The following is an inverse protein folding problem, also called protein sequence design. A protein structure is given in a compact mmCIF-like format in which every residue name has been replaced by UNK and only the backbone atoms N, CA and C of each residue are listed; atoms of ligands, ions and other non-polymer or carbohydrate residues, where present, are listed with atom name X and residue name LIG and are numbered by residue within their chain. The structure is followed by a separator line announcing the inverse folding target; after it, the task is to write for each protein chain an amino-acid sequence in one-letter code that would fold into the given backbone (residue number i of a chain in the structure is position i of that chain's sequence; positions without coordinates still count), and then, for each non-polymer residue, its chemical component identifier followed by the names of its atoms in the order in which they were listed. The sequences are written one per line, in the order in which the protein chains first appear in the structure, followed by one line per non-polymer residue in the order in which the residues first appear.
data_IF_905922355799
#
_entry.id   IF_905922355799
#
_cell.length_a   1.000
_cell.length_b   1.000
_cell.length_c   1.000
_cell.angle_alpha   90.00
_cell.angle_beta   90.00
_cell.angle_gamma   90.00
#
_symmetry.space_group_name_H-M   'P 1'
#
loop_
_entity.id
_entity.type
_entity.pdbx_description
1 polymer ?
#
# COMPACT_ATOMS: atom_id res chain seq x y z
N UNK A 1 -25.13 -14.00 15.21
CA UNK A 1 -26.19 -14.18 14.54
C UNK A 1 -26.59 -15.82 15.17
N UNK A 2 -26.34 -16.40 16.31
CA UNK A 2 -26.86 -17.59 16.31
C UNK A 2 -27.39 -17.44 18.06
N UNK A 3 -26.34 -16.94 18.73
CA UNK A 3 -26.66 -16.36 20.11
C UNK A 3 -27.26 -14.94 20.66
N UNK A 4 -27.66 -14.10 19.32
CA UNK A 4 -27.70 -12.74 19.09
C UNK A 4 -28.84 -12.81 18.03
N UNK A 5 -30.09 -11.89 18.65
CA UNK A 5 -30.87 -11.17 17.22
C UNK A 5 -30.45 -10.77 16.09
N UNK A 6 -30.31 -10.42 14.84
CA UNK A 6 -30.27 -9.55 13.94
C UNK A 6 -30.68 -8.31 14.21
N UNK A 7 -29.68 -7.12 13.87
CA UNK A 7 -30.21 -6.03 13.32
C UNK A 7 -30.71 -5.47 12.45
N UNK A 8 -31.77 -4.75 12.08
CA UNK A 8 -32.08 -3.83 10.65
C UNK A 8 -30.89 -3.09 10.24
N UNK A 9 -29.92 -3.32 9.88
CA UNK A 9 -28.70 -2.80 9.49
C UNK A 9 -27.69 -3.46 8.02
N UNK A 10 -28.57 -2.70 6.86
CA UNK A 10 -27.94 -3.61 6.07
C UNK A 10 -26.64 -2.54 5.04
N UNK A 11 -25.91 -3.54 4.56
CA UNK A 11 -25.46 -2.40 3.32
C UNK A 11 -25.58 -1.90 1.59
N UNK A 12 -26.23 -1.13 1.57
CA UNK A 12 -26.96 -0.15 0.44
C UNK A 12 -25.52 -0.28 -0.25
N UNK A 13 -25.08 -0.19 -1.39
CA UNK A 13 -23.96 0.54 -2.66
C UNK A 13 -24.32 2.03 -3.00
N UNK A 14 -23.57 3.01 -2.58
CA UNK A 14 -23.82 4.17 -2.97
C UNK A 14 -23.69 4.02 -5.06
N UNK A 15 -24.76 4.65 -5.61
CA UNK A 15 -24.83 4.68 -7.12
C UNK A 15 -23.27 4.70 -8.08
N UNK A 16 -22.23 5.54 -7.76
CA UNK A 16 -21.07 5.03 -8.40
C UNK A 16 -20.31 3.76 -8.02
N UNK A 17 -21.10 3.07 -7.03
CA UNK A 17 -20.24 2.06 -6.75
C UNK A 17 -21.18 0.44 -7.85
N UNK A 18 -22.31 1.01 -7.85
CA UNK A 18 -22.77 -0.04 -9.23
C UNK A 18 -22.58 0.39 -10.85
N UNK A 19 -21.48 -1.28 -11.00
CA UNK A 19 -20.75 -0.42 -12.08
C UNK A 19 -20.98 -2.68 -12.99
N UNK A 20 -20.91 -2.50 -13.89
CA UNK A 20 -20.93 -3.64 -14.69
C UNK A 20 -19.54 -4.53 -13.90
N UNK A 21 -19.53 -5.78 -14.53
CA UNK A 21 -18.48 -7.11 -14.29
C UNK A 21 -17.38 -6.56 -14.88
N UNK A 22 -16.31 -6.41 -14.27
CA UNK A 22 -14.98 -6.14 -14.75
C UNK A 22 -14.56 -7.80 -15.87
N UNK A 23 -14.06 -7.59 -17.11
CA UNK A 23 -14.02 -8.50 -18.03
C UNK A 23 -12.38 -8.70 -18.19
N UNK A 24 -11.49 -7.99 -17.27
CA UNK A 24 -10.41 -8.36 -16.84
C UNK A 24 -10.26 -8.81 -15.33
N UNK A 25 -10.97 -8.10 -14.21
CA UNK A 25 -10.93 -8.76 -13.03
C UNK A 25 -11.97 -9.24 -12.84
N UNK A 26 -12.16 -10.24 -12.69
CA UNK A 26 -13.41 -11.33 -11.84
C UNK A 26 -14.12 -10.53 -10.48
N UNK A 27 -13.15 -10.15 -9.92
CA UNK A 27 -13.66 -9.71 -8.18
C UNK A 27 -13.31 -8.00 -8.57
N UNK A 28 -13.22 -7.73 -9.63
CA UNK A 28 -13.88 -5.71 -9.86
C UNK A 28 -15.13 -5.87 -10.63
N UNK A 29 -15.25 -4.28 -11.09
CA UNK A 29 -16.05 -4.08 -11.79
C UNK A 29 -15.84 -3.05 -12.41
N UNK A 30 -16.04 -3.05 -13.69
CA UNK A 30 -15.78 -1.84 -14.62
C UNK A 30 -17.02 -1.22 -15.62
N UNK A 31 -17.13 0.14 -16.40
CA UNK A 31 -18.17 0.38 -17.21
C UNK A 31 -19.25 1.18 -16.19
N UNK A 32 -19.72 2.11 -17.26
CA UNK A 32 -20.91 2.60 -16.25
C UNK A 32 -22.43 2.03 -16.49
N UNK A 33 -23.23 2.12 -15.58
CA UNK A 33 -24.64 1.44 -15.65
C UNK A 33 -25.14 2.39 -15.95
N UNK A 34 -26.69 2.39 -16.75
CA UNK A 34 -27.38 3.65 -17.14
C UNK A 34 -28.09 3.70 -15.44
N UNK A 35 -28.79 4.92 -15.42
CA UNK A 35 -29.19 5.52 -14.51
C UNK A 35 -30.61 4.90 -13.51
N UNK A 36 -31.63 4.26 -14.51
CA UNK A 36 -32.73 3.16 -14.67
C UNK A 36 -32.48 1.95 -13.91
N UNK A 37 -31.15 1.58 -14.16
CA UNK A 37 -30.63 0.05 -14.11
C UNK A 37 -29.92 0.79 -12.70
N UNK A 38 -29.21 1.00 -12.33
CA UNK A 38 -28.81 1.18 -11.13
C UNK A 38 -30.04 2.06 -10.08
N UNK A 39 -30.85 2.61 -10.16
CA UNK A 39 -31.99 2.42 -9.31
C UNK A 39 -32.72 1.43 -9.03
N UNK A 40 -32.63 0.87 -10.37
CA UNK A 40 -33.46 -0.71 -10.01
C UNK A 40 -32.63 -1.72 -9.16
N UNK A 41 -31.14 -1.82 -9.29
CA UNK A 41 -30.66 -2.57 -8.24
C UNK A 41 -30.45 -2.18 -6.92
N UNK A 42 -30.67 -0.79 -6.63
CA UNK A 42 -30.84 -0.61 -5.24
C UNK A 42 -32.28 -0.99 -4.73
N UNK A 43 -33.73 -0.35 -5.63
CA UNK A 43 -34.82 -1.12 -5.44
C UNK A 43 -35.14 -2.48 -4.64
N UNK A 44 -33.95 -3.55 -5.68
CA UNK A 44 -34.11 -5.15 -5.48
C UNK A 44 -33.26 -5.28 -4.07
N UNK A 45 -32.22 -4.05 -3.90
CA UNK A 45 -31.41 -4.44 -2.60
C UNK A 45 -32.44 -4.46 -1.07
N UNK A 46 -33.14 -2.83 -1.41
CA UNK A 46 -34.03 -2.56 -0.54
C UNK A 46 -35.67 -3.41 -0.47
N UNK A 47 -36.01 -3.64 -1.95
CA UNK A 47 -37.02 -5.08 -1.23
C UNK A 47 -36.53 -6.53 -0.78
N UNK A 48 -35.35 -6.68 -1.60
CA UNK A 48 -34.71 -7.81 -0.69
C UNK A 48 -34.44 -7.82 1.01
N UNK A 49 -34.11 -6.82 1.30
CA UNK A 49 -33.32 -6.62 2.88
C UNK A 49 -34.53 -6.52 3.33
N UNK A 50 -35.70 -5.61 3.60
CA UNK A 50 -37.08 -5.35 4.32
C UNK A 50 -37.62 -6.80 4.43
N UNK A 51 -37.77 -7.16 3.08
CA UNK A 51 -39.00 -8.42 3.21
C UNK A 51 -38.36 -9.62 3.79
N UNK A 52 -36.89 -9.76 3.43
CA UNK A 52 -36.00 -11.32 4.73
C UNK A 52 -35.72 -10.88 6.13
N UNK A 53 -35.74 -9.75 6.27
CA UNK A 53 -35.96 -9.37 7.63
C UNK A 53 -37.41 -9.28 8.12
N UNK A 54 -38.23 -9.24 7.33
CA UNK A 54 -39.47 -9.44 7.81
C UNK A 54 -40.42 -10.60 8.31
N UNK A 55 -39.46 -11.67 7.14
CA UNK A 55 -40.02 -13.03 7.40
C UNK A 55 -39.14 -13.74 8.42
N UNK A 56 -38.02 -12.69 8.98
CA UNK A 56 -36.55 -13.51 9.78
C UNK A 56 -37.26 -13.05 11.22
N UNK A 57 -38.10 -11.68 11.40
CA UNK A 57 -38.85 -11.55 12.34
C UNK A 57 -39.82 -12.09 12.98
N UNK A 58 -40.91 -12.25 12.00
CA UNK A 58 -42.08 -13.53 12.33
C UNK A 58 -41.94 -14.56 12.70
N UNK A 59 -40.48 -15.34 12.26
CA UNK A 59 -40.10 -16.74 12.90
C UNK A 59 -39.58 -16.38 13.56
N UNK A 60 -38.29 -15.33 14.59
CA UNK A 60 -37.89 -15.20 15.59
C UNK A 60 -39.15 -15.25 16.92
N UNK A 61 -40.15 -14.28 16.90
CA UNK A 61 -41.37 -14.06 17.46
C UNK A 61 -42.36 -15.51 17.95
N UNK A 62 -42.20 -16.26 16.33
CA UNK A 62 -42.61 -17.71 16.58
C UNK A 62 -41.71 -18.27 17.53
N UNK A 63 -40.74 -17.86 18.00
CA UNK A 63 -39.73 -18.91 19.04
C UNK A 63 -38.75 -19.91 18.16
N UNK A 64 -38.93 -19.80 15.98
CA UNK A 64 -37.75 -20.47 15.87
C UNK A 64 -36.03 -20.71 15.86
N UNK A 65 -35.89 -21.78 15.69
CA UNK A 65 -34.49 -21.98 16.21
C UNK A 65 -33.73 -20.39 15.16
N UNK A 66 -33.17 -19.68 16.01
CA UNK A 66 -32.36 -18.95 15.22
C UNK A 66 -30.93 -18.74 14.00
N UNK A 67 -30.53 -20.09 14.50
CA UNK A 67 -29.15 -20.70 13.78
C UNK A 67 -29.26 -20.87 12.40
N UNK A 68 -31.06 -21.57 11.98
CA UNK A 68 -31.59 -21.85 10.96
C UNK A 68 -32.32 -20.78 10.12
N UNK A 69 -33.03 -19.73 10.91
CA UNK A 69 -33.74 -18.42 10.12
C UNK A 69 -32.99 -17.31 9.54
N UNK A 70 -31.67 -17.44 10.52
CA UNK A 70 -31.00 -16.43 9.74
C UNK A 70 -30.16 -16.48 8.60
N UNK A 71 -30.68 -18.13 7.96
CA UNK A 71 -30.02 -17.99 6.56
C UNK A 71 -31.31 -17.65 6.10
N UNK A 72 -32.09 -16.87 5.81
CA UNK A 72 -32.59 -16.01 5.33
C UNK A 72 -32.87 -14.69 5.12
N UNK A 73 -31.33 -14.34 5.83
CA UNK A 73 -31.04 -12.59 5.86
C UNK A 73 -29.92 -12.95 4.14
N UNK A 74 -29.63 -11.90 4.00
CA UNK A 74 -28.91 -11.61 3.09
C UNK A 74 -27.93 -11.18 3.06
N UNK A 75 -26.91 -11.79 2.46
CA UNK A 75 -25.56 -11.24 2.80
C UNK A 75 -24.63 -9.82 3.17
N UNK A 76 -25.68 -8.97 2.43
CA UNK A 76 -25.43 -7.29 3.03
C UNK A 76 -25.83 -6.74 4.08
N UNK A 77 -26.32 -7.52 4.96
CA UNK A 77 -26.35 -7.74 6.47
C UNK A 77 -25.64 -7.10 6.94
N UNK A 78 -25.13 -6.03 8.27
CA UNK A 78 -23.67 -5.72 8.88
C UNK A 78 -23.60 -6.93 9.93
N UNK A 79 -22.80 -7.09 10.25
CA UNK A 79 -22.11 -7.41 11.56
C UNK A 79 -21.15 -7.07 11.92
N UNK A 80 -20.84 -7.42 13.46
CA UNK A 80 -19.71 -6.73 14.22
C UNK A 80 -18.75 -7.74 14.76
N UNK A 81 -17.50 -7.78 14.74
CA UNK A 81 -16.20 -8.59 15.59
C UNK A 81 -15.18 -8.15 15.79
N UNK A 82 -14.79 -8.06 17.10
CA UNK A 82 -13.22 -8.02 17.14
C UNK A 82 -12.48 -8.71 16.61
N UNK A 83 -11.37 -7.93 15.93
CA UNK A 83 -10.47 -8.53 15.07
C UNK A 83 -8.98 -8.19 15.94
N UNK A 84 -8.09 -9.05 16.58
CA UNK A 84 -7.02 -8.47 17.14
C UNK A 84 -5.82 -9.42 16.28
N UNK A 85 -4.91 -9.04 15.56
CA UNK A 85 -4.02 -9.48 14.98
C UNK A 85 -2.71 -8.29 15.06
N UNK A 86 -1.56 -9.14 15.04
CA UNK A 86 -0.22 -8.21 15.10
C UNK A 86 0.02 -7.49 13.64
N UNK A 87 0.80 -6.03 13.83
CA UNK A 87 1.52 -5.68 12.95
C UNK A 87 2.09 -6.16 11.43
N UNK A 88 2.50 -7.41 11.59
CA UNK A 88 2.82 -7.38 10.05
C UNK A 88 2.60 -8.09 9.56
N UNK A 89 0.78 -9.41 10.19
CA UNK A 89 -0.11 -9.55 9.75
C UNK A 89 -0.78 -8.90 9.24
N UNK A 90 -0.79 -7.59 9.97
CA UNK A 90 -2.02 -6.65 9.01
C UNK A 90 -1.67 -5.70 8.45
N UNK A 91 -0.26 -5.66 8.08
CA UNK A 91 0.62 -5.01 7.26
C UNK A 91 0.32 -5.45 6.00
N UNK A 92 0.71 -6.81 5.61
CA UNK A 92 0.80 -7.90 4.97
C UNK A 92 -1.30 -8.11 4.18
N UNK A 93 -1.96 -8.19 5.08
CA UNK A 93 -3.58 -7.84 5.12
C UNK A 93 -3.77 -6.29 4.17
N UNK A 94 -3.68 -5.87 4.28
CA UNK A 94 -3.76 -3.92 3.74
C UNK A 94 -2.75 -4.36 2.26
N UNK A 95 -1.68 -4.86 2.33
CA UNK A 95 -1.17 -5.16 0.57
C UNK A 95 -1.89 -5.97 0.26
N UNK A 96 -2.46 -6.90 0.54
CA UNK A 96 -3.86 -7.72 0.13
C UNK A 96 -4.83 -7.11 -0.47
N UNK A 97 -5.44 -6.23 0.66
CA UNK A 97 -6.91 -6.17 0.49
C UNK A 97 -7.16 -4.39 -0.25
N UNK A 98 -6.01 -3.83 -0.24
CA UNK A 98 -6.21 -1.95 -0.74
C UNK A 98 -5.72 -2.58 -2.10
N UNK A 99 -5.41 -3.48 -2.91
CA UNK A 99 -4.74 -3.74 -4.29
C UNK A 99 -6.29 -3.67 -4.96
N UNK A 100 -5.44 -2.92 -6.16
CA UNK A 100 -7.58 -2.25 -6.87
C UNK A 100 -8.01 -3.45 -7.28
N UNK A 101 -7.33 -4.66 -7.61
CA UNK A 101 -8.38 -5.88 -7.70
C UNK A 101 -8.82 -6.71 -6.59
N UNK A 102 -8.93 -6.29 -5.84
CA UNK A 102 -9.43 -6.59 -4.25
C UNK A 102 -10.83 -5.75 -4.80
N UNK A 103 -12.02 -6.24 -4.28
CA UNK A 103 -13.91 -5.86 -3.94
C UNK A 103 -13.58 -4.49 -3.54
N UNK A 104 -14.44 -3.54 -3.87
CA UNK A 104 -14.45 -2.10 -3.35
C UNK A 104 -14.45 -2.26 -1.97
N UNK A 105 -15.62 -3.19 -1.37
CA UNK A 105 -15.59 -2.84 0.16
C UNK A 105 -14.86 -3.23 0.56
N UNK A 106 -14.40 -4.35 0.32
CA UNK A 106 -12.92 -4.59 1.75
C UNK A 106 -11.93 -3.87 1.30
N UNK A 107 -11.94 -2.92 0.31
CA UNK A 107 -10.39 -2.03 0.21
C UNK A 107 -11.03 -0.72 1.01
N UNK A 108 -12.33 -0.29 1.21
CA UNK A 108 -12.56 0.61 2.30
C UNK A 108 -12.14 0.22 3.76
N UNK A 109 -12.34 -0.63 3.93
CA UNK A 109 -11.87 -0.96 5.42
C UNK A 109 -10.55 -1.03 5.63
N UNK A 110 -9.71 -1.72 4.43
CA UNK A 110 -8.26 -1.96 4.38
C UNK A 110 -7.61 -0.58 4.16
N UNK A 111 -8.11 0.68 3.38
CA UNK A 111 -7.38 2.10 3.54
C UNK A 111 -7.83 2.49 5.23
N UNK A 112 -8.75 2.49 5.41
CA UNK A 112 -8.95 2.89 7.00
C UNK A 112 -8.20 2.56 8.13
N UNK A 113 -8.07 1.29 8.03
CA UNK A 113 -7.20 0.34 8.64
C UNK A 113 -5.31 0.58 8.69
N UNK A 114 -5.17 0.91 7.35
CA UNK A 114 -3.94 1.71 6.91
C UNK A 114 -3.98 2.94 7.54
N UNK A 115 -4.93 3.96 7.24
CA UNK A 115 -4.75 5.21 7.38
C UNK A 115 -4.38 5.07 9.68
N UNK A 116 -4.90 4.17 10.15
CA UNK A 116 -4.78 3.76 11.77
C UNK A 116 -3.14 3.50 11.34
N UNK A 117 -2.84 2.55 10.91
CA UNK A 117 -1.31 1.93 10.97
C UNK A 117 -0.15 2.89 10.32
N UNK A 118 -0.83 4.14 9.34
CA UNK A 118 0.54 5.21 9.38
C UNK A 118 0.31 6.44 10.89
N UNK A 119 -0.72 6.61 11.34
CA UNK A 119 -0.70 7.20 12.40
C UNK A 119 0.05 6.71 13.52
N UNK A 120 -0.34 5.17 14.04
CA UNK A 120 0.41 4.91 14.96
C UNK A 120 1.69 3.90 14.91
N UNK A 121 2.14 3.92 14.16
CA UNK A 121 3.14 2.81 13.49
C UNK A 121 4.08 3.58 12.01
N UNK A 122 4.31 4.50 12.14
CA UNK A 122 4.25 5.33 10.86
C UNK A 122 6.07 4.99 10.32
N UNK A 123 7.07 5.10 11.34
CA UNK A 123 8.27 4.07 11.03
C UNK A 123 7.94 2.40 10.61
N UNK A 124 7.64 1.92 10.73
CA UNK A 124 6.69 0.57 10.12
C UNK A 124 6.35 0.78 9.05
N UNK A 125 5.31 1.70 8.98
CA UNK A 125 4.37 2.07 7.38
C UNK A 125 5.12 2.59 6.73
N UNK A 126 6.50 3.46 7.00
CA UNK A 126 7.03 3.69 6.11
C UNK A 126 7.96 2.67 5.39
N UNK A 127 9.06 1.88 6.44
CA UNK A 127 9.71 1.04 5.80
C UNK A 127 8.74 -0.14 5.03
N UNK A 128 7.45 -0.03 5.15
CA UNK A 128 6.29 -1.35 4.51
C UNK A 128 6.07 -0.57 3.18
N UNK A 129 5.84 0.65 3.26
CA UNK A 129 6.37 1.77 1.85
C UNK A 129 7.51 1.17 1.22
N UNK A 130 8.46 1.42 1.43
CA UNK A 130 9.47 2.01 0.82
C UNK A 130 10.07 0.11 0.64
N UNK A 131 10.11 -0.97 1.39
CA UNK A 131 10.44 -2.09 1.05
C UNK A 131 9.54 -3.46 0.01
N UNK A 132 7.99 -3.03 0.53
CA UNK A 132 7.29 -3.67 0.24
C UNK A 132 6.54 -3.19 -0.95
N UNK A 133 5.56 -2.24 -0.87
CA UNK A 133 4.73 -1.86 -2.00
C UNK A 133 5.54 -0.99 -3.18
N UNK A 134 6.48 -0.03 -2.83
CA UNK A 134 7.14 0.68 -3.57
C UNK A 134 8.90 -0.01 -4.27
N UNK A 135 9.19 -0.56 -3.09
CA UNK A 135 10.57 -1.49 -3.11
C UNK A 135 10.47 -2.53 -4.64
N UNK A 136 11.69 -2.49 -5.34
CA UNK A 136 11.63 -3.89 -6.52
C UNK A 136 11.56 -5.23 -6.09
N UNK A 137 11.80 -6.42 -6.14
CA UNK A 137 12.03 -7.37 -5.55
C UNK A 137 12.78 -8.08 -6.99
N UNK A 138 14.13 -8.55 -7.02
CA UNK A 138 14.35 -9.75 -8.39
C UNK A 138 14.51 -10.89 -7.52
N UNK A 139 13.80 -11.74 -8.00
CA UNK A 139 14.41 -13.37 -8.19
C UNK A 139 15.77 -13.59 -8.34
N UNK A 140 16.98 -14.71 -8.13
CA UNK A 140 17.78 -15.39 -8.57
C UNK A 140 17.81 -14.69 -9.92
N UNK A 141 17.35 -14.95 -10.71
CA UNK A 141 17.64 -15.05 -12.38
C UNK A 141 17.57 -13.76 -12.59
N UNK A 142 16.63 -12.70 -12.41
CA UNK A 142 16.44 -11.73 -12.72
C UNK A 142 17.66 -10.31 -12.09
N UNK A 143 18.13 -10.66 -11.16
CA UNK A 143 19.42 -10.54 -10.09
C UNK A 143 20.83 -10.83 -11.03
N UNK A 144 20.87 -12.01 -11.42
CA UNK A 144 22.10 -12.79 -12.62
C UNK A 144 22.54 -11.93 -13.52
N UNK A 145 20.66 -11.62 -14.27
CA UNK A 145 21.15 -10.86 -15.25
C UNK A 145 21.55 -9.60 -15.21
N UNK A 146 21.17 -8.73 -14.23
CA UNK A 146 21.25 -7.64 -14.34
C UNK A 146 22.60 -7.20 -13.75
N UNK A 147 23.52 -8.28 -13.02
CA UNK A 147 24.75 -8.14 -12.54
C UNK A 147 25.58 -8.14 -13.62
N UNK A 148 25.36 -9.50 -14.59
CA UNK A 148 26.17 -9.85 -15.95
C UNK A 148 26.21 -8.51 -16.61
N UNK A 149 25.32 -7.62 -16.85
CA UNK A 149 25.13 -6.46 -17.96
C UNK A 149 25.34 -5.07 -17.38
N UNK A 150 25.88 -4.99 -16.00
CA UNK A 150 26.12 -3.61 -15.52
C UNK A 150 27.32 -3.17 -16.19
N UNK A 151 27.93 -2.20 -16.36
CA UNK A 151 29.29 -2.11 -17.05
C UNK A 151 30.06 -1.36 -16.07
N UNK A 152 30.86 -1.40 -15.18
CA UNK A 152 31.73 -1.21 -13.96
C UNK A 152 31.43 0.47 -14.26
N UNK A 153 31.94 1.41 -15.39
CA UNK A 153 31.46 2.73 -15.62
C UNK A 153 30.11 3.53 -14.90
N UNK A 154 28.69 2.44 -15.36
CA UNK A 154 28.22 2.70 -14.97
C UNK A 154 27.68 2.48 -13.08
N UNK A 155 27.89 1.74 -12.57
CA UNK A 155 28.15 1.07 -11.32
C UNK A 155 29.30 2.80 -10.82
N UNK A 156 30.54 2.72 -11.36
CA UNK A 156 31.05 4.24 -10.96
C UNK A 156 29.88 5.30 -10.87
N UNK A 157 29.88 5.96 -12.15
CA UNK A 157 28.37 7.06 -12.34
C UNK A 157 27.29 6.82 -10.63
N UNK A 158 27.01 6.02 -10.64
CA UNK A 158 25.83 5.37 -9.89
C UNK A 158 26.56 5.80 -8.30
N UNK A 159 27.73 5.24 -7.87
CA UNK A 159 28.48 5.65 -6.99
C UNK A 159 28.87 6.55 -6.49
N UNK A 160 28.98 7.87 -7.66
CA UNK A 160 29.25 8.82 -6.98
C UNK A 160 28.05 9.48 -6.65
N UNK A 161 27.09 9.06 -7.60
CA UNK A 161 25.82 9.96 -7.55
C UNK A 161 25.21 10.07 -5.91
N UNK A 162 25.59 8.68 -5.80
CA UNK A 162 25.28 8.47 -4.34
C UNK A 162 26.22 9.04 -3.08
N UNK A 163 27.73 9.19 -3.30
CA UNK A 163 28.50 10.18 -2.50
C UNK A 163 27.99 11.47 -2.34
N UNK A 164 27.17 11.93 -3.54
CA UNK A 164 26.49 13.46 -3.36
C UNK A 164 25.70 13.08 -2.70
N UNK A 165 24.59 12.49 -2.85
CA UNK A 165 23.21 12.25 -2.04
C UNK A 165 23.80 12.19 -0.42
N UNK A 166 24.32 11.25 -0.36
CA UNK A 166 25.27 11.28 1.54
C UNK A 166 25.93 12.23 2.09
N UNK A 167 26.19 13.01 1.07
CA UNK A 167 27.26 14.87 1.44
C UNK A 167 26.06 15.50 1.79
N UNK A 168 25.15 15.51 0.67
CA UNK A 168 23.86 16.29 1.08
C UNK A 168 22.90 15.74 2.50
N UNK A 169 23.01 14.85 2.40
CA UNK A 169 21.79 14.30 3.91
C UNK A 169 22.64 14.56 4.79
N UNK A 170 23.65 13.94 4.84
CA UNK A 170 24.76 14.60 6.27
C UNK A 170 24.73 15.66 6.40
N UNK A 171 24.78 16.65 6.06
CA UNK A 171 24.59 18.17 5.35
C UNK A 171 23.52 18.96 6.29
N UNK A 172 22.53 18.14 5.77
CA UNK A 172 20.98 18.18 6.46
C UNK A 172 20.91 17.94 7.45
N UNK A 173 21.75 16.84 7.72
CA UNK A 173 21.43 16.54 9.17
C UNK A 173 22.31 17.00 10.39
N UNK A 174 23.44 17.58 9.74
CA UNK A 174 24.31 18.61 11.05
C UNK A 174 25.28 19.21 10.08
N UNK A 175 24.47 20.55 9.82
CA UNK A 175 24.82 21.79 9.10
C UNK A 175 26.33 22.11 9.12
N UNK A 176 27.52 21.98 8.56
CA UNK A 176 28.83 22.60 8.01
C UNK A 176 29.43 23.49 7.07
N UNK A 177 30.23 23.95 7.30
CA UNK A 177 31.04 24.86 6.70
C UNK A 177 31.13 24.57 5.14
N UNK A 178 30.60 26.08 4.04
CA UNK A 178 31.11 25.13 2.56
C UNK A 178 32.46 24.53 2.67
N UNK A 179 33.53 24.89 3.25
CA UNK A 179 35.21 24.52 2.96
C UNK A 179 34.82 23.23 4.09
N UNK A 180 34.07 22.88 4.16
CA UNK A 180 34.09 20.91 4.62
C UNK A 180 33.34 20.19 3.85
N UNK A 181 32.34 20.44 2.93
CA UNK A 181 31.46 19.89 2.38
C UNK A 181 32.65 19.13 1.31
N UNK A 182 33.63 19.39 0.64
CA UNK A 182 34.33 18.52 -0.49
C UNK A 182 34.92 17.33 0.42
N UNK A 183 35.59 17.73 1.60
CA UNK A 183 36.34 16.57 2.61
C UNK A 183 35.19 15.93 2.66
N UNK A 184 34.40 16.20 3.42
CA UNK A 184 33.08 15.17 3.36
C UNK A 184 32.79 14.20 2.24
N UNK A 185 32.33 14.77 1.28
CA UNK A 185 32.08 14.12 0.10
C UNK A 185 33.37 12.88 -0.43
N UNK A 186 34.21 13.42 -0.88
CA UNK A 186 35.86 12.43 -1.01
C UNK A 186 35.63 11.18 0.33
N UNK A 187 35.26 11.79 1.33
CA UNK A 187 35.23 10.52 2.63
C UNK A 187 34.14 9.90 2.39
N UNK A 188 32.96 9.93 1.99
CA UNK A 188 31.51 9.05 0.87
C UNK A 188 32.11 8.28 0.03
N UNK A 189 33.73 8.63 -0.36
CA UNK A 189 34.02 8.07 -1.33
C UNK A 189 33.81 8.87 -3.00
N UNK A 190 33.20 10.00 -3.12
CA UNK A 190 33.12 11.10 -4.56
C UNK A 190 34.74 10.72 -5.11
N UNK A 191 34.92 11.14 -6.31
CA UNK A 191 36.04 11.18 -6.83
C UNK A 191 36.04 12.52 -8.43
N UNK A 192 35.25 12.77 -8.29
CA UNK A 192 34.87 14.01 -8.88
C UNK A 192 35.95 15.27 -8.41
N UNK A 193 36.43 16.03 -9.45
CA UNK A 193 36.82 17.24 -8.98
C UNK A 193 36.78 18.67 -8.58
N UNK A 194 36.93 19.11 -7.52
CA UNK A 194 36.45 20.27 -6.88
C UNK A 194 35.71 21.05 -7.80
N UNK A 195 36.30 21.51 -8.64
CA UNK A 195 35.57 22.18 -9.66
C UNK A 195 34.00 21.78 -10.26
N UNK A 196 33.91 20.23 -10.42
CA UNK A 196 33.08 19.51 -11.03
C UNK A 196 31.80 19.44 -9.76
N UNK A 197 32.87 18.99 -8.79
CA UNK A 197 31.84 18.86 -7.46
C UNK A 197 30.97 20.19 -7.14
N UNK A 198 31.43 21.30 -7.09
CA UNK A 198 31.01 22.56 -6.59
C UNK A 198 30.14 23.03 -7.54
N UNK A 199 30.05 23.02 -9.40
CA UNK A 199 29.28 22.77 -10.60
C UNK A 199 27.89 22.27 -9.75
N UNK A 200 27.99 20.86 -9.69
CA UNK A 200 27.16 19.96 -9.38
C UNK A 200 26.16 20.40 -7.72
N UNK A 201 27.00 20.39 -6.94
CA UNK A 201 26.74 20.81 -5.85
C UNK A 201 25.37 22.33 -5.75
N UNK A 202 26.13 23.53 -6.40
CA UNK A 202 25.26 24.70 -6.47
C UNK A 202 24.43 24.29 -7.39
N UNK A 203 24.20 23.39 -8.44
CA UNK A 203 23.29 23.58 -9.36
C UNK A 203 21.84 22.92 -8.31
N UNK A 204 21.98 22.62 -7.25
CA UNK A 204 20.87 22.40 -5.96
C UNK A 204 20.26 20.97 -6.77
N UNK A 205 20.32 20.06 -7.67
CA UNK A 205 19.94 18.97 -8.08
C UNK A 205 20.29 17.87 -7.00
N UNK A 206 21.14 18.04 -5.55
CA UNK A 206 21.53 17.08 -4.95
C UNK A 206 20.35 16.75 -4.11
N UNK A 207 19.38 15.41 -4.09
CA UNK A 207 18.49 14.91 -3.27
C UNK A 207 19.05 14.26 -1.91
N UNK A 208 18.66 14.83 -0.72
CA UNK A 208 18.84 14.12 0.36
C UNK A 208 18.06 12.46 0.44
N UNK A 209 18.68 11.39 0.97
CA UNK A 209 18.01 10.40 1.26
C UNK A 209 17.97 9.93 2.51
N UNK A 210 17.76 8.29 2.64
CA UNK A 210 17.93 7.58 3.95
C UNK A 210 19.47 7.36 3.69
N UNK A 211 20.57 7.49 4.71
CA UNK A 211 21.82 7.57 5.05
C UNK A 211 22.03 5.67 4.66
N UNK A 212 21.65 4.91 5.85
CA UNK A 212 22.07 3.84 6.14
C UNK A 212 21.59 3.16 4.55
N UNK A 213 20.21 3.34 4.29
CA UNK A 213 19.86 2.72 2.54
C UNK A 213 20.77 3.15 1.89
N UNK A 214 21.68 3.84 1.68
CA UNK A 214 22.77 5.09 0.50
C UNK A 214 23.96 4.06 0.85
N UNK A 215 24.47 3.92 1.56
CA UNK A 215 25.55 2.83 2.41
C UNK A 215 25.34 1.66 1.97
N UNK A 216 24.02 1.20 2.09
CA UNK A 216 23.76 -0.31 2.00
C UNK A 216 24.06 -0.23 0.80
N UNK A 217 23.59 0.39 -0.12
CA UNK A 217 23.04 0.23 -1.75
C UNK A 217 24.84 0.46 -2.23
N UNK A 218 25.19 1.38 -1.93
CA UNK A 218 26.82 1.95 -2.03
C UNK A 218 27.85 0.34 -2.04
N UNK A 219 27.83 -0.39 -1.12
CA UNK A 219 28.71 -1.67 -1.01
C UNK A 219 27.99 -2.66 -1.60
N UNK A 220 26.56 -3.14 -1.38
CA UNK A 220 26.27 -4.04 -2.66
C UNK A 220 26.67 -3.43 -4.34
N UNK A 221 26.08 -2.51 -4.67
CA UNK A 221 27.06 -2.01 -6.15
C UNK A 221 28.58 -2.32 -6.16
N UNK A 222 29.45 -2.14 -5.29
CA UNK A 222 30.71 -2.34 -5.33
C UNK A 222 31.31 -3.58 -5.10
N UNK A 223 30.42 -4.46 -4.51
CA UNK A 223 30.73 -5.65 -4.15
C UNK A 223 30.27 -6.19 -6.35
N UNK A 224 29.77 -5.89 -7.11
CA UNK A 224 29.39 -6.19 -7.88
C UNK A 224 30.83 -6.08 -8.85
N UNK A 225 31.49 -5.12 -8.79
CA UNK A 225 32.89 -4.77 -10.26
C UNK A 225 33.51 -6.28 -9.10
N UNK A 226 34.12 -7.10 -10.84
CA UNK A 226 35.41 -7.63 -10.70
C UNK A 226 36.34 -7.58 -10.44
#
# INVERSE_FOLDING_TARGET
LRYSEARDEFYYPEPENIQFQSALNKQGRSGEVPPELKQKVLDYFHENSERSFTMYQDLNEAGVARELIRSLLPVNIYTEWYWKNDLHNLLHFIGLRSDSHAQYEIRVFSDAMAHYVKEKAPFAWEAYQDYVVHGMRFSKIEKGLLEKQLPERVIDDIVEDIAYQLTATLHKGKPREEADLYPLYQKQGGSDSKEDFNLKWDSGEVKTSNVRELREFKEKLESLKN
#
